data_IF_442505514538
#
_entry.id   IF_442505514538
#
_cell.length_a   1.000
_cell.length_b   1.000
_cell.length_c   1.000
_cell.angle_alpha   90.00
_cell.angle_beta   90.00
_cell.angle_gamma   90.00
#
_symmetry.space_group_name_H-M   'P 1'
#
loop_
_entity.id
_entity.type
_entity.pdbx_description
1 polymer ?
#
# COMPACT_ATOMS: atom_id res chain seq x y z
N UNK A 1 -24.54 -10.69 6.93
CA UNK A 1 -23.80 -9.68 6.11
C UNK A 1 -22.24 -10.48 5.88
N UNK A 2 -22.15 -11.08 4.80
CA UNK A 2 -20.61 -11.88 4.58
C UNK A 2 -19.53 -10.77 4.22
N UNK A 3 -18.48 -11.06 4.66
CA UNK A 3 -17.90 -10.31 4.68
C UNK A 3 -16.30 -11.07 4.10
N UNK A 4 -16.39 -10.81 2.33
CA UNK A 4 -15.67 -11.47 1.81
C UNK A 4 -14.31 -11.05 2.09
N UNK A 5 -13.31 -11.83 2.89
CA UNK A 5 -11.97 -11.92 3.53
C UNK A 5 -10.90 -12.16 2.04
N UNK A 6 -10.69 -11.49 1.29
CA UNK A 6 -9.55 -12.14 0.15
C UNK A 6 -8.52 -11.27 0.90
N UNK A 7 -7.28 -12.75 0.92
CA UNK A 7 -5.58 -12.63 1.44
C UNK A 7 -4.99 -12.85 -0.06
N UNK A 8 -4.33 -12.00 -0.31
CA UNK A 8 -3.23 -12.12 -1.36
C UNK A 8 -2.19 -11.51 -1.02
N UNK A 9 -1.28 -12.47 -1.05
CA UNK A 9 -0.15 -12.73 -0.90
C UNK A 9 0.72 -10.62 -1.54
N UNK A 10 1.03 -10.34 -1.22
CA UNK A 10 1.80 -8.86 -2.30
C UNK A 10 2.87 -8.59 -1.56
N UNK A 11 3.97 -7.67 -2.58
CA UNK A 11 5.18 -7.18 -1.82
C UNK A 11 4.84 -6.03 -1.79
N UNK A 12 5.62 -5.23 -1.12
CA UNK A 12 5.52 -3.78 -0.77
C UNK A 12 6.93 -3.28 -0.79
N UNK A 13 6.86 -1.87 -1.44
CA UNK A 13 8.16 -1.48 -2.16
C UNK A 13 8.15 -0.03 -1.34
N UNK A 14 8.99 0.16 -0.81
CA UNK A 14 9.24 1.72 -0.47
C UNK A 14 9.72 2.67 -1.58
N UNK A 15 9.16 3.99 -2.01
CA UNK A 15 9.62 4.15 -2.97
C UNK A 15 9.55 5.89 -2.77
N UNK A 16 10.33 6.42 -3.08
CA UNK A 16 9.60 8.25 -3.17
C UNK A 16 8.95 8.33 -4.71
N UNK A 17 8.22 9.86 -4.48
CA UNK A 17 7.42 10.27 -5.82
C UNK A 17 7.93 10.41 -7.23
N UNK A 18 9.70 10.68 -6.95
CA UNK A 18 9.95 10.35 -7.78
C UNK A 18 10.33 9.40 -9.15
N UNK A 19 10.34 8.05 -8.06
CA UNK A 19 10.09 6.40 -8.74
C UNK A 19 9.56 6.35 -9.86
N UNK A 20 8.30 7.38 -9.66
CA UNK A 20 7.06 7.60 -10.56
C UNK A 20 7.22 8.23 -11.56
N UNK A 21 7.41 9.50 -11.41
CA UNK A 21 7.82 10.60 -12.71
C UNK A 21 8.99 10.41 -13.86
N UNK A 22 10.04 9.55 -13.22
CA UNK A 22 10.80 9.31 -13.82
C UNK A 22 10.50 8.06 -15.23
N UNK A 23 9.41 7.48 -14.57
CA UNK A 23 9.25 6.47 -15.40
C UNK A 23 7.85 6.14 -16.27
N UNK A 24 6.82 7.44 -16.11
CA UNK A 24 6.10 7.15 -16.76
C UNK A 24 4.75 6.31 -16.31
N UNK A 25 4.91 5.95 -14.80
CA UNK A 25 4.39 4.28 -14.70
C UNK A 25 3.21 4.50 -14.40
N UNK A 26 2.34 5.69 -14.03
CA UNK A 26 1.16 6.23 -13.52
C UNK A 26 0.35 5.85 -14.30
N UNK A 27 -1.28 5.69 -13.85
CA UNK A 27 -2.15 5.91 -15.45
C UNK A 27 -2.19 7.31 -15.42
N UNK A 28 -2.39 7.44 -16.67
CA UNK A 28 -3.15 8.97 -17.68
C UNK A 28 -4.03 10.17 -16.39
N UNK A 29 -4.77 8.98 -15.52
CA UNK A 29 -5.54 9.67 -14.35
C UNK A 29 -5.17 10.00 -12.76
N UNK A 30 -3.86 10.17 -12.62
CA UNK A 30 -3.29 10.44 -11.81
C UNK A 30 -3.16 12.09 -11.13
N UNK A 31 -4.20 12.46 -10.87
CA UNK A 31 -3.66 13.87 -10.07
C UNK A 31 -2.82 14.31 -9.46
N UNK A 32 -2.39 15.86 -9.67
CA UNK A 32 -1.06 16.29 -9.04
C UNK A 32 -1.67 16.30 -7.47
N UNK A 33 -2.53 16.08 -6.43
CA UNK A 33 -3.26 16.12 -5.20
C UNK A 33 -3.14 14.41 -4.91
N UNK A 34 -2.72 13.76 -5.55
CA UNK A 34 -2.32 11.83 -5.54
C UNK A 34 -1.34 12.12 -5.08
N UNK A 35 -0.58 12.55 -6.08
CA UNK A 35 1.15 12.74 -5.67
C UNK A 35 1.71 13.23 -4.33
N UNK A 36 1.11 14.38 -4.60
CA UNK A 36 1.43 15.16 -2.99
C UNK A 36 0.95 14.53 -1.89
N UNK A 37 0.01 13.49 -1.61
CA UNK A 37 -1.31 12.78 -0.58
C UNK A 37 0.42 11.61 -0.84
N UNK A 38 0.68 10.79 -1.64
CA UNK A 38 1.87 10.01 -2.14
C UNK A 38 2.81 10.49 -0.29
N UNK A 39 3.71 11.82 -1.33
CA UNK A 39 4.29 12.44 -0.65
C UNK A 39 4.28 12.60 0.97
N UNK A 40 3.09 13.15 0.77
CA UNK A 40 2.99 13.24 2.47
C UNK A 40 2.51 12.23 3.81
N UNK A 41 2.75 11.19 2.77
CA UNK A 41 2.69 9.92 3.63
C UNK A 41 1.58 9.14 4.10
N UNK A 42 0.42 9.70 3.33
CA UNK A 42 -1.01 9.80 3.70
C UNK A 42 -1.63 8.97 2.50
N UNK A 43 -1.04 7.58 2.13
CA UNK A 43 -1.52 6.84 1.38
C UNK A 43 -0.61 5.89 0.63
N UNK A 44 -0.89 4.71 -0.56
CA UNK A 44 -0.53 3.93 -0.62
C UNK A 44 -0.89 4.22 -2.39
N UNK A 45 0.01 3.71 -3.40
CA UNK A 45 -0.32 2.69 -4.77
C UNK A 45 -0.45 1.69 -5.24
N UNK A 46 -1.42 0.89 -5.51
CA UNK A 46 -1.88 0.14 -6.04
C UNK A 46 -1.97 -0.23 -7.46
N UNK A 47 -1.14 -2.23 -7.76
CA UNK A 47 -1.51 -2.19 -9.17
C UNK A 47 -2.75 -2.34 -9.83
N UNK A 48 -2.92 -1.82 -10.28
CA UNK A 48 -4.19 -2.01 -11.44
C UNK A 48 -5.28 -3.00 -11.96
N UNK A 49 -3.87 -4.44 -11.73
CA UNK A 49 -4.67 -5.70 -11.49
C UNK A 49 -5.62 -6.03 -10.64
N UNK A 50 -4.44 -5.96 -9.33
CA UNK A 50 -4.78 -6.04 -7.91
C UNK A 50 -5.92 -5.27 -7.49
N UNK A 51 -6.39 -4.32 -7.93
CA UNK A 51 -8.06 -3.15 -8.09
C UNK A 51 -9.08 -3.79 -8.58
N UNK A 52 -8.84 -4.57 -9.92
CA UNK A 52 -10.02 -4.86 -10.70
C UNK A 52 -9.95 -6.06 -9.50
N UNK A 53 -9.11 -6.78 -9.52
CA UNK A 53 -9.36 -8.94 -8.75
C UNK A 53 -9.82 -8.17 -7.15
N UNK A 54 -9.59 -6.87 -6.09
CA UNK A 54 -10.48 -6.76 -5.14
C UNK A 54 -11.27 -5.72 -5.38
N UNK A 55 -11.58 -4.69 -5.81
CA UNK A 55 -12.61 -3.72 -6.22
C UNK A 55 -12.55 -2.79 -5.99
N UNK A 56 -11.23 -2.56 -5.37
CA UNK A 56 -10.93 -1.09 -5.09
C UNK A 56 -10.47 0.29 -5.56
N UNK A 57 -11.16 0.84 -4.92
CA UNK A 57 -11.58 2.49 -5.54
C UNK A 57 -10.14 3.47 -4.80
N UNK A 58 -9.90 4.99 -5.46
CA UNK A 58 -9.24 5.90 -4.58
C UNK A 58 -10.28 5.97 -3.85
N UNK A 59 -9.68 6.13 -2.37
CA UNK A 59 -10.10 6.54 -0.99
C UNK A 59 -10.52 5.45 -0.27
N UNK A 60 -10.34 4.57 -0.91
CA UNK A 60 -10.23 3.04 0.11
C UNK A 60 -9.31 2.70 1.08
N UNK A 61 -9.64 1.88 2.09
CA UNK A 61 -8.67 1.54 2.92
C UNK A 61 -8.22 -0.05 2.88
N UNK A 62 -6.80 -0.19 2.42
CA UNK A 62 -6.61 -1.34 2.40
C UNK A 62 -6.13 -1.58 3.88
N UNK A 63 -6.23 -3.37 4.14
CA UNK A 63 -5.57 -3.57 5.78
C UNK A 63 -4.16 -4.47 5.23
N UNK A 64 -3.47 -4.23 5.24
CA UNK A 64 -1.44 -4.73 5.35
C UNK A 64 -1.60 -5.33 6.73
N UNK A 65 -1.03 -6.60 6.27
CA UNK A 65 -0.69 -7.36 7.59
C UNK A 65 0.81 -8.00 7.29
N UNK A 66 1.81 -7.31 8.17
CA UNK A 66 3.24 -7.41 7.65
C UNK A 66 3.54 -9.34 8.36
N UNK A 67 4.64 -10.17 7.85
CA UNK A 67 4.68 -11.86 7.81
C UNK A 67 5.95 -11.35 9.24
N UNK A 68 6.47 -10.38 9.60
CA UNK A 68 7.44 -9.96 10.31
C UNK A 68 6.68 -9.69 11.73
N UNK A 69 7.12 -10.95 12.29
CA UNK A 69 6.66 -10.65 13.87
C UNK A 69 7.03 -9.66 14.48
N UNK A 70 6.14 -9.16 15.72
CA UNK A 70 7.35 -8.17 16.83
C UNK A 70 6.78 -8.75 18.03
N UNK A 71 7.98 -9.18 18.70
CA UNK A 71 8.40 -9.78 20.02
C UNK A 71 7.06 -8.87 21.15
N UNK A 72 6.45 -9.35 21.60
CA UNK A 72 5.74 -9.28 23.00
C UNK A 72 5.75 -10.32 23.74
N UNK A 73 4.95 -9.75 25.25
CA UNK A 73 5.24 -10.65 26.34
C UNK A 73 4.04 -11.77 26.10
N UNK A 74 3.36 -11.57 25.03
CA UNK A 74 2.06 -12.34 25.23
C UNK A 74 2.01 -13.43 23.32
N UNK A 75 4.04 -13.06 23.02
CA UNK A 75 3.95 -13.80 21.85
C UNK A 75 4.49 -12.92 20.43
N UNK A 76 4.51 -13.58 19.33
CA UNK A 76 4.88 -12.79 18.24
C UNK A 76 3.48 -12.35 17.35
N UNK A 77 3.30 -11.43 17.38
CA UNK A 77 1.96 -10.93 16.61
C UNK A 77 2.44 -10.40 15.31
N UNK A 78 1.67 -10.33 13.71
CA UNK A 78 1.61 -9.87 12.90
C UNK A 78 1.00 -8.57 12.95
N UNK A 79 2.19 -7.54 12.56
CA UNK A 79 1.72 -6.08 12.84
C UNK A 79 0.72 -5.97 11.42
N UNK A 80 -0.20 -5.28 11.87
CA UNK A 80 -1.32 -4.78 10.34
C UNK A 80 -1.84 -3.46 10.88
N UNK A 81 -2.19 -2.83 9.58
CA UNK A 81 -2.22 -1.21 9.80
C UNK A 81 -3.44 -1.02 8.32
N UNK A 82 -3.83 -0.06 8.29
CA UNK A 82 -5.22 0.27 7.39
C UNK A 82 -3.88 1.55 6.67
N UNK A 83 -4.37 1.19 5.27
CA UNK A 83 -3.41 2.22 3.95
C UNK A 83 -4.74 2.45 3.47
N UNK A 84 -4.71 4.19 3.10
CA UNK A 84 -5.30 4.76 2.05
C UNK A 84 -5.21 4.46 1.01
N UNK A 85 -6.19 4.11 -0.22
CA UNK A 85 -5.51 4.28 -1.57
C UNK A 85 -5.39 5.63 -2.55
N UNK A 86 -4.18 5.96 -2.57
CA UNK A 86 -4.16 7.70 -2.70
C UNK A 86 -3.93 7.39 -5.01
N UNK A 87 -3.89 6.21 -5.36
CA UNK A 87 -4.04 5.78 -6.73
C UNK A 87 -3.76 4.51 -7.16
N UNK A 88 -3.60 4.43 -8.52
CA UNK A 88 -3.31 3.10 -8.87
C UNK A 88 -2.30 3.10 -9.97
N UNK A 89 -1.70 2.01 -10.53
CA UNK A 89 -0.15 2.44 -11.43
C UNK A 89 -0.26 0.64 -12.17
N UNK A 90 0.23 0.88 -13.54
CA UNK A 90 -0.29 -0.34 -14.30
C UNK A 90 1.38 -0.41 -15.32
N UNK A 91 2.01 -1.37 -14.49
CA UNK A 91 3.75 -1.67 -15.56
C UNK A 91 3.76 -2.30 -16.75
N UNK A 92 2.23 -2.74 -17.11
CA UNK A 92 2.53 -3.72 -18.27
C UNK A 92 2.41 -5.26 -17.78
N UNK A 93 2.99 -5.53 -16.60
CA UNK A 93 3.51 -6.71 -15.98
C UNK A 93 2.64 -7.20 -14.98
N UNK A 94 1.94 -8.64 -15.69
CA UNK A 94 0.61 -9.16 -14.78
C UNK A 94 1.05 -9.76 -13.20
N UNK A 95 2.45 -10.09 -13.01
CA UNK A 95 2.46 -10.21 -12.03
C UNK A 95 2.82 -9.27 -10.88
N UNK A 96 3.49 -7.97 -11.14
CA UNK A 96 3.41 -6.86 -10.79
C UNK A 96 2.26 -6.53 -10.43
N UNK A 97 1.65 -6.09 -11.19
CA UNK A 97 0.33 -5.15 -11.29
C UNK A 97 -0.91 -6.06 -10.57
N UNK A 98 -0.54 -7.43 -9.98
CA UNK A 98 -1.73 -8.24 -9.36
C UNK A 98 -0.78 -7.96 -8.09
N UNK A 99 0.22 -8.12 -7.66
CA UNK A 99 0.97 -8.44 -6.44
C UNK A 99 1.93 -7.13 -6.03
N UNK A 100 1.95 -6.12 -6.39
CA UNK A 100 3.04 -4.94 -5.53
C UNK A 100 2.07 -4.32 -5.34
N UNK A 101 2.49 -3.62 -3.96
CA UNK A 101 2.26 -2.05 -3.36
C UNK A 101 3.32 -1.39 -3.44
N UNK A 102 3.11 -0.05 -3.97
CA UNK A 102 4.57 0.84 -3.83
C UNK A 102 3.75 2.04 -2.29
N UNK A 103 4.54 2.33 -1.29
CA UNK A 103 4.73 2.74 0.05
C UNK A 103 5.75 3.84 -0.09
N UNK A 104 5.18 5.03 0.48
CA UNK A 104 6.71 5.97 0.55
C UNK A 104 7.31 5.72 1.93
N UNK A 105 8.54 5.69 1.76
CA UNK A 105 9.62 4.83 2.09
C UNK A 105 9.87 5.27 3.42
N UNK A 106 9.32 6.23 3.81
CA UNK A 106 8.91 6.75 5.35
C UNK A 106 8.20 6.00 5.98
N UNK A 107 6.80 6.20 5.15
CA UNK A 107 5.70 5.66 6.07
C UNK A 107 5.65 3.66 6.05
N UNK A 108 6.72 3.10 5.14
CA UNK A 108 7.09 2.09 5.07
C UNK A 108 7.62 1.36 6.56
N UNK A 109 8.89 2.21 6.69
CA UNK A 109 10.05 2.10 7.88
C UNK A 109 9.13 2.21 8.87
N UNK A 110 8.05 3.24 9.16
CA UNK A 110 7.31 3.74 10.31
C UNK A 110 6.36 2.55 10.64
N UNK A 111 6.15 1.85 9.35
CA UNK A 111 4.99 0.72 9.62
C UNK A 111 5.94 -0.59 9.56
N UNK A 112 7.34 -0.56 9.93
CA UNK A 112 8.30 -2.03 10.33
C UNK A 112 8.60 -1.34 11.22
N UNK A 113 8.94 -0.29 11.98
CA UNK A 113 9.93 -0.42 12.90
C UNK A 113 9.09 -0.17 14.29
N UNK A 114 7.92 0.61 14.31
CA UNK A 114 7.05 1.17 15.43
C UNK A 114 7.07 -0.47 16.28
N UNK A 115 6.99 -0.71 17.53
CA UNK A 115 7.18 -1.60 18.74
C UNK A 115 5.00 -1.25 19.19
N UNK A 116 4.22 -0.66 18.15
CA UNK A 116 2.93 -0.34 18.53
C UNK A 116 2.46 0.90 17.62
N UNK A 117 1.38 0.57 17.21
CA UNK A 117 0.01 1.43 16.54
C UNK A 117 0.92 2.62 16.01
N UNK A 118 0.48 2.39 14.53
CA UNK A 118 -0.02 3.36 13.60
C UNK A 118 -1.52 3.84 13.80
N UNK A 119 -1.35 4.68 14.41
CA UNK A 119 -2.83 5.83 14.67
C UNK A 119 -3.00 6.42 13.13
N UNK A 120 -4.48 5.85 12.81
CA UNK A 120 -4.78 6.65 11.81
C UNK A 120 -6.12 8.03 12.50
N UNK A 121 -5.43 8.99 11.83
CA UNK A 121 -6.11 10.35 12.52
C UNK A 121 -7.44 9.88 12.85
#
# INVERSE_FOLDING_TARGET
>A
MSFKKYSSGVLIKGVTENFFLERNILTKSISREFIHDFKSNKGIFVGEKLKKKLGLNIGDYLTIMSSQNYETIFGNLPRSANFKIVGFFNIGMYEYDTSLIFMPINLLQKFLDNNGRIDPF
#
